data_IF_423621952194
#
_entry.id   IF_423621952194
#
_cell.length_a   1.000
_cell.length_b   1.000
_cell.length_c   1.000
_cell.angle_alpha   90.00
_cell.angle_beta   90.00
_cell.angle_gamma   90.00
#
_symmetry.space_group_name_H-M   'P 1'
#
loop_
_entity.id
_entity.type
_entity.pdbx_description
1 polymer ?
#
# COMPACT_ATOMS: atom_id res chain seq x y z
N UNK A 1 17.68 -18.20 13.64
CA UNK A 1 18.19 -16.80 13.69
C UNK A 1 17.15 -15.47 14.57
N UNK A 2 17.57 -15.33 15.47
CA UNK A 2 16.86 -14.06 16.03
C UNK A 2 16.30 -12.97 15.35
N UNK A 3 15.69 -12.16 15.04
CA UNK A 3 15.09 -11.54 14.10
C UNK A 3 15.51 -10.30 14.91
N UNK A 4 16.36 -9.35 14.00
CA UNK A 4 17.38 -7.92 14.08
C UNK A 4 16.19 -6.82 14.05
N UNK A 5 15.63 -6.31 15.00
CA UNK A 5 15.07 -5.18 15.03
C UNK A 5 15.34 -3.84 15.24
N UNK A 6 15.36 -2.53 14.69
CA UNK A 6 15.79 -1.24 15.15
C UNK A 6 14.25 -0.32 15.27
N UNK A 7 14.68 -0.02 15.99
CA UNK A 7 13.69 1.77 16.69
C UNK A 7 14.17 2.98 15.99
N UNK A 8 13.11 3.55 15.38
CA UNK A 8 13.26 5.23 15.01
C UNK A 8 12.37 6.10 15.11
N UNK A 9 12.46 6.53 16.67
CA UNK A 9 11.85 7.47 17.55
C UNK A 9 12.50 8.45 18.14
N UNK A 10 11.69 9.67 17.78
CA UNK A 10 12.74 11.14 18.46
C UNK A 10 11.75 11.60 20.07
N UNK A 11 11.01 11.11 20.14
CA UNK A 11 10.34 11.34 21.65
C UNK A 11 10.77 9.59 22.39
N UNK A 12 11.51 10.26 23.28
CA UNK A 12 12.76 9.83 24.43
C UNK A 12 11.52 8.46 25.24
N UNK A 13 10.07 9.24 25.54
CA UNK A 13 9.32 8.04 26.75
C UNK A 13 8.79 7.06 25.39
N UNK A 14 8.23 7.23 24.33
CA UNK A 14 7.73 6.51 23.38
C UNK A 14 8.39 5.62 22.87
N UNK A 15 9.99 5.69 22.36
CA UNK A 15 11.29 4.94 22.32
C UNK A 15 11.35 3.50 23.29
N UNK A 16 11.43 4.52 24.67
CA UNK A 16 11.65 3.19 25.61
C UNK A 16 10.66 2.12 25.89
N UNK A 17 9.47 2.33 25.60
CA UNK A 17 7.71 2.08 25.69
C UNK A 17 7.95 0.96 24.54
N UNK A 18 8.31 1.43 23.40
CA UNK A 18 8.50 0.36 22.03
C UNK A 18 9.54 -0.81 22.48
N UNK A 19 10.91 -0.33 22.77
CA UNK A 19 11.79 -1.25 23.22
C UNK A 19 11.54 -2.29 24.54
N UNK A 20 10.81 -1.65 25.25
CA UNK A 20 10.23 -2.24 26.51
C UNK A 20 9.57 -3.66 25.87
N UNK A 21 8.18 -3.01 25.11
CA UNK A 21 7.28 -4.22 24.52
C UNK A 21 8.18 -5.33 23.78
N UNK A 22 9.31 -4.49 22.95
CA UNK A 22 9.76 -5.82 21.59
C UNK A 22 10.58 -6.44 22.15
N UNK A 23 11.30 -5.96 23.70
CA UNK A 23 12.09 -7.26 24.33
C UNK A 23 11.26 -8.48 24.99
N UNK A 24 9.48 -8.09 24.75
CA UNK A 24 9.62 -9.00 25.48
C UNK A 24 9.02 -10.02 24.31
N UNK A 25 9.64 -10.12 22.77
CA UNK A 25 9.41 -11.20 22.29
C UNK A 25 10.39 -11.70 22.25
N UNK A 26 10.42 -13.20 22.61
CA UNK A 26 11.74 -14.02 22.52
C UNK A 26 12.83 -14.27 22.08
N UNK A 27 12.20 -14.17 20.30
CA UNK A 27 13.22 -14.54 19.10
C UNK A 27 13.44 -13.01 18.20
N UNK A 28 13.65 -11.88 19.14
CA UNK A 28 14.09 -10.53 18.83
C UNK A 28 15.31 -10.43 18.79
N UNK A 29 16.07 -9.90 18.26
CA UNK A 29 17.39 -8.71 19.26
C UNK A 29 17.14 -7.54 18.60
N UNK A 30 17.12 -6.43 19.99
CA UNK A 30 17.09 -4.69 19.27
C UNK A 30 18.44 -4.71 19.08
N UNK A 31 18.82 -3.97 17.85
CA UNK A 31 19.86 -2.84 17.71
C UNK A 31 19.30 -1.67 18.31
N UNK A 32 21.02 -0.79 18.15
CA UNK A 32 20.57 0.81 18.38
C UNK A 32 19.49 1.52 17.83
N UNK A 33 18.99 2.42 18.66
CA UNK A 33 18.31 3.03 17.84
C UNK A 33 18.23 4.50 17.31
N UNK A 34 17.15 4.64 16.66
CA UNK A 34 17.89 6.52 16.06
C UNK A 34 16.56 6.96 16.55
N UNK A 35 17.06 8.65 16.64
CA UNK A 35 16.26 9.93 17.06
C UNK A 35 15.72 10.47 16.09
N UNK A 36 16.15 10.65 14.67
CA UNK A 36 15.80 11.29 13.46
C UNK A 36 16.22 10.35 12.54
N UNK A 37 15.83 10.60 11.44
CA UNK A 37 15.96 9.70 9.80
C UNK A 37 17.28 10.10 9.49
N UNK A 38 18.02 10.77 9.74
CA UNK A 38 19.71 10.54 9.12
C UNK A 38 20.25 9.60 9.76
N UNK A 39 20.31 9.79 11.60
CA UNK A 39 20.76 8.33 12.07
C UNK A 39 20.21 7.13 11.50
N UNK A 40 19.14 7.02 11.35
CA UNK A 40 18.35 6.11 11.30
C UNK A 40 18.78 5.51 9.96
N UNK A 41 19.65 6.01 8.61
CA UNK A 41 20.16 5.94 7.80
C UNK A 41 21.73 5.00 7.85
N UNK A 42 22.28 5.93 9.04
CA UNK A 42 23.34 5.47 9.51
C UNK A 42 23.54 3.97 10.27
N UNK A 43 22.18 3.83 10.79
CA UNK A 43 22.53 2.81 11.80
C UNK A 43 22.34 1.47 10.42
N UNK A 44 20.83 1.82 9.95
CA UNK A 44 20.49 0.58 8.72
C UNK A 44 21.97 -0.04 8.15
N UNK A 45 22.56 0.88 7.54
CA UNK A 45 24.03 0.45 7.02
C UNK A 45 24.64 -0.36 7.38
N UNK A 46 24.92 -0.27 8.80
CA UNK A 46 26.32 -0.72 9.56
C UNK A 46 25.32 -1.40 10.14
N UNK A 47 23.86 -1.90 10.70
CA UNK A 47 23.48 -3.14 11.48
C UNK A 47 22.51 -4.17 10.66
N UNK A 48 21.94 -3.78 9.35
CA UNK A 48 21.14 -4.30 8.40
C UNK A 48 20.35 -4.89 9.31
N UNK A 49 18.77 -4.35 9.75
CA UNK A 49 17.95 -5.40 10.78
C UNK A 49 17.15 -5.28 9.38
N UNK A 50 16.32 -6.59 9.95
CA UNK A 50 15.35 -7.29 9.61
C UNK A 50 14.18 -6.61 9.48
N UNK A 51 13.68 -5.70 10.31
CA UNK A 51 12.46 -5.54 11.23
C UNK A 51 12.40 -3.56 11.30
N UNK A 52 12.37 -2.50 10.94
CA UNK A 52 12.11 -1.25 11.43
C UNK A 52 11.12 -0.80 12.14
N UNK A 53 10.73 -0.47 13.08
CA UNK A 53 9.34 0.01 14.02
C UNK A 53 10.12 1.67 13.90
N UNK A 54 8.89 2.71 13.05
CA UNK A 54 9.40 3.89 12.35
C UNK A 54 8.65 4.93 12.48
N UNK A 55 8.77 5.54 13.08
CA UNK A 55 8.12 7.23 13.75
C UNK A 55 7.83 8.03 12.54
N UNK A 56 6.45 7.85 11.79
CA UNK A 56 6.89 8.88 10.88
C UNK A 56 6.46 10.62 10.96
N UNK A 57 6.99 11.22 11.66
CA UNK A 57 7.19 12.25 12.22
C UNK A 57 8.05 12.47 13.24
N UNK A 58 9.46 12.46 12.50
CA UNK A 58 11.03 12.61 12.99
C UNK A 58 11.46 13.69 13.06
N UNK A 59 12.04 14.18 13.59
CA UNK A 59 13.69 16.02 12.92
C UNK A 59 14.32 15.49 12.10
N UNK A 60 14.61 15.97 10.97
CA UNK A 60 15.85 16.48 9.92
C UNK A 60 15.25 15.52 8.77
N UNK A 61 14.45 14.42 8.92
CA UNK A 61 14.17 13.41 7.71
C UNK A 61 12.49 12.80 8.65
N UNK A 62 11.64 12.61 7.53
CA UNK A 62 10.70 12.02 8.48
C UNK A 62 11.16 10.62 8.01
N UNK A 63 10.20 9.87 9.10
CA UNK A 63 10.40 8.41 8.80
C UNK A 63 9.90 7.74 7.74
N UNK A 64 9.02 8.34 6.58
CA UNK A 64 8.86 8.11 5.15
C UNK A 64 9.68 8.00 4.11
N UNK A 65 10.71 9.78 4.49
CA UNK A 65 11.53 9.80 3.56
C UNK A 65 12.72 8.61 3.55
N UNK A 66 13.10 8.34 4.74
CA UNK A 66 14.01 7.57 5.44
C UNK A 66 13.93 6.32 5.19
N UNK A 67 12.27 5.34 5.10
CA UNK A 67 12.20 4.22 4.44
C UNK A 67 12.38 4.22 2.83
N UNK A 68 11.72 5.34 2.04
CA UNK A 68 11.82 5.39 0.79
C UNK A 68 13.78 5.47 0.96
N UNK A 69 14.60 5.93 1.12
CA UNK A 69 15.60 6.09 0.66
C UNK A 69 16.29 4.45 1.16
N UNK A 70 15.82 3.99 2.37
CA UNK A 70 16.51 2.78 2.98
C UNK A 70 16.25 1.44 1.89
N UNK A 71 14.85 1.83 1.24
CA UNK A 71 14.53 0.76 -0.24
C UNK A 71 15.07 1.15 -1.37
N UNK A 72 15.24 2.21 -1.70
CA UNK A 72 16.39 2.50 -2.81
C UNK A 72 17.71 1.99 -2.68
N UNK A 73 18.47 2.33 -1.62
CA UNK A 73 19.14 1.99 -1.45
C UNK A 73 19.53 0.23 -1.42
N UNK A 74 18.64 -0.42 -0.69
CA UNK A 74 18.02 -2.01 -0.81
C UNK A 74 18.46 -2.16 -2.37
N UNK A 75 17.37 -1.59 -3.13
CA UNK A 75 17.50 -2.60 -4.78
C UNK A 75 19.11 -1.98 -5.89
N UNK A 76 19.31 -0.78 -5.30
CA UNK A 76 20.47 -0.54 -5.76
C UNK A 76 21.53 -1.90 -5.54
N UNK A 77 21.86 -2.37 -4.44
CA UNK A 77 22.92 -3.01 -3.93
C UNK A 77 22.42 -4.44 -3.95
N UNK A 78 21.01 -4.79 -4.40
CA UNK A 78 20.22 -6.20 -4.77
C UNK A 78 20.49 -6.74 -3.35
N UNK A 79 20.39 -5.73 -2.24
CA UNK A 79 20.01 -6.62 -1.01
C UNK A 79 18.06 -6.95 -0.78
N UNK A 80 17.64 -7.46 0.22
CA UNK A 80 16.33 -7.53 0.39
C UNK A 80 16.43 -6.29 1.69
N UNK A 81 15.47 -5.51 1.11
CA UNK A 81 14.88 -4.58 1.97
C UNK A 81 14.57 -5.01 3.68
N UNK A 82 14.42 -4.11 4.56
CA UNK A 82 13.73 -4.45 5.51
C UNK A 82 12.33 -3.82 5.68
N UNK A 83 11.68 -5.01 6.65
CA UNK A 83 10.19 -4.97 6.62
C UNK A 83 10.13 -3.58 7.72
N UNK A 84 9.22 -2.78 7.72
CA UNK A 84 8.74 -1.68 8.21
C UNK A 84 7.44 -1.71 8.79
N UNK A 85 7.68 -1.23 10.07
CA UNK A 85 6.14 -1.08 11.03
C UNK A 85 6.33 0.18 11.23
N UNK A 86 5.40 1.07 10.55
CA UNK A 86 5.37 2.67 11.06
C UNK A 86 4.36 2.58 12.49
N UNK A 87 4.90 4.01 13.40
CA UNK A 87 4.30 3.90 14.29
C UNK A 87 3.89 5.40 14.62
N UNK A 88 2.90 5.78 15.01
CA UNK A 88 2.54 7.71 14.71
C UNK A 88 1.55 7.68 16.21
N UNK A 89 1.31 9.20 16.53
CA UNK A 89 0.17 9.61 17.06
C UNK A 89 -1.06 9.87 16.60
N UNK A 90 -1.06 9.60 14.84
CA UNK A 90 -1.98 10.04 13.84
C UNK A 90 -2.28 8.98 12.96
N UNK A 91 -4.07 8.99 12.80
CA UNK A 91 -4.63 7.55 12.25
C UNK A 91 -4.37 8.14 10.72
N UNK A 92 -3.97 9.60 10.25
CA UNK A 92 -3.58 10.07 8.58
C UNK A 92 -2.69 9.54 7.58
N UNK A 93 -1.27 9.11 8.64
CA UNK A 93 -0.58 8.59 7.72
C UNK A 93 -0.48 7.35 7.57
N UNK A 94 -1.38 6.18 7.65
CA UNK A 94 -1.68 4.87 7.42
C UNK A 94 -1.91 4.88 5.54
N UNK A 95 -1.88 6.03 4.77
CA UNK A 95 -1.69 5.72 3.74
C UNK A 95 -0.63 6.25 2.47
N UNK A 96 0.23 6.72 3.58
CA UNK A 96 1.79 6.98 2.97
C UNK A 96 2.58 5.86 3.70
N UNK A 97 2.73 5.56 5.05
CA UNK A 97 2.79 3.76 5.02
C UNK A 97 2.65 2.99 4.07
N UNK A 98 1.14 3.10 3.53
CA UNK A 98 0.96 2.11 2.41
C UNK A 98 1.22 1.75 1.29
N UNK A 99 1.48 3.14 0.83
CA UNK A 99 2.57 3.47 -0.62
C UNK A 99 4.21 2.58 -0.10
N UNK A 100 5.03 2.15 0.79
CA UNK A 100 6.24 1.60 1.48
C UNK A 100 5.99 0.24 1.70
N UNK A 101 4.66 -0.44 1.32
CA UNK A 101 4.55 -1.52 1.63
C UNK A 101 5.12 -2.17 3.11
N UNK A 102 4.53 -1.22 3.89
CA UNK A 102 4.59 -1.34 5.52
C UNK A 102 4.15 -2.64 5.66
N UNK A 103 4.57 -3.54 6.80
CA UNK A 103 4.12 -5.14 6.89
C UNK A 103 3.27 -4.62 8.22
N UNK A 104 2.91 -3.53 8.96
CA UNK A 104 2.30 -2.67 9.78
C UNK A 104 2.23 -1.47 10.39
N UNK A 105 1.40 -1.06 11.26
CA UNK A 105 1.04 0.03 11.56
C UNK A 105 0.70 0.19 13.29
N UNK A 106 1.35 1.42 13.85
CA UNK A 106 1.29 1.01 15.52
C UNK A 106 0.60 2.36 15.75
N UNK A 107 -0.46 2.61 16.36
CA UNK A 107 -0.90 3.89 17.43
C UNK A 107 -0.06 4.25 18.59
N UNK A 108 0.23 5.06 18.75
CA UNK A 108 0.47 5.88 20.22
C UNK A 108 -0.59 5.65 20.86
N UNK A 109 -0.58 5.44 22.16
CA UNK A 109 -0.18 4.52 22.87
C UNK A 109 0.11 3.40 22.64
N UNK A 110 1.36 2.73 22.47
CA UNK A 110 1.61 1.12 22.37
C UNK A 110 0.75 0.18 22.90
N UNK A 111 -0.12 -0.32 22.21
CA UNK A 111 -0.81 -1.40 23.01
C UNK A 111 0.05 -2.96 22.75
N UNK A 112 0.45 -3.74 23.56
CA UNK A 112 1.14 -4.88 23.80
C UNK A 112 0.57 -5.81 22.85
N UNK A 113 -0.76 -6.37 23.37
CA UNK A 113 -1.20 -7.38 22.15
C UNK A 113 -1.54 -6.97 20.91
N UNK A 114 -1.33 -5.57 20.38
CA UNK A 114 -1.63 -5.02 18.82
C UNK A 114 0.51 -5.07 18.27
N UNK A 115 1.03 -4.75 19.49
CA UNK A 115 2.22 -5.21 19.09
C UNK A 115 2.65 -6.32 19.01
N UNK A 116 2.39 -7.31 19.66
CA UNK A 116 2.36 -8.70 19.46
C UNK A 116 1.68 -9.63 17.92
N UNK A 117 0.81 -8.70 17.78
CA UNK A 117 0.00 -9.40 16.32
C UNK A 117 0.83 -8.47 14.92
N UNK A 118 1.43 -7.56 15.58
CA UNK A 118 2.13 -6.58 14.26
C UNK A 118 3.57 -7.99 14.59
N UNK A 119 3.86 -7.71 15.46
CA UNK A 119 5.47 -8.84 15.51
C UNK A 119 5.26 -10.38 14.63
N UNK A 120 3.62 -10.82 15.20
CA UNK A 120 3.36 -11.88 14.30
C UNK A 120 3.63 -12.02 12.55
N UNK A 121 3.01 -10.97 12.03
CA UNK A 121 3.07 -10.61 10.61
C UNK A 121 4.78 -10.40 10.13
N UNK A 122 5.31 -9.61 10.96
CA UNK A 122 6.53 -9.68 10.90
C UNK A 122 7.30 -10.68 10.52
N UNK A 123 6.99 -11.81 11.52
CA UNK A 123 7.18 -13.23 11.52
C UNK A 123 7.02 -13.82 9.86
N UNK A 124 5.87 -13.91 9.74
CA UNK A 124 5.39 -14.65 8.66
C UNK A 124 6.01 -13.72 7.09
N UNK A 125 6.44 -12.62 7.18
CA UNK A 125 6.74 -11.81 6.09
C UNK A 125 8.23 -12.15 5.82
N UNK A 126 8.87 -12.63 6.99
CA UNK A 126 10.34 -13.20 6.97
C UNK A 126 10.32 -14.48 6.15
N UNK A 127 9.28 -15.15 6.73
CA UNK A 127 9.41 -16.58 6.58
C UNK A 127 8.96 -16.43 4.91
N UNK A 128 7.99 -16.21 4.43
CA UNK A 128 8.03 -15.70 3.01
C UNK A 128 8.92 -15.46 1.95
N UNK A 129 9.56 -15.03 2.53
CA UNK A 129 11.10 -13.87 1.75
C UNK A 129 12.02 -14.58 1.95
N UNK A 130 12.24 -15.59 2.88
CA UNK A 130 13.03 -16.86 3.12
C UNK A 130 13.24 -17.92 2.00
N UNK A 131 11.74 -18.59 2.23
CA UNK A 131 10.77 -19.47 1.45
C UNK A 131 11.57 -18.93 0.11
N UNK A 132 11.02 -17.97 -0.67
CA UNK A 132 11.33 -17.42 -2.22
C UNK A 132 13.10 -16.86 -2.69
N UNK A 133 13.66 -17.02 -1.84
CA UNK A 133 15.40 -16.81 -1.80
C UNK A 133 16.06 -18.46 -1.90
N UNK A 134 15.20 -19.13 -1.18
CA UNK A 134 15.64 -20.69 -1.51
C UNK A 134 15.13 -21.44 -3.00
N UNK A 135 14.06 -21.23 -3.32
CA UNK A 135 13.43 -21.62 -4.60
C UNK A 135 14.33 -20.79 -5.83
N UNK A 136 14.79 -19.88 -5.85
CA UNK A 136 15.51 -19.47 -6.66
C UNK A 136 16.89 -19.79 -7.22
N UNK A 137 17.65 -20.93 -6.05
CA UNK A 137 18.82 -21.65 -6.22
C UNK A 137 18.52 -22.77 -7.24
N UNK A 138 17.32 -23.20 -7.16
CA UNK A 138 16.91 -24.80 -8.09
C UNK A 138 16.71 -24.10 -9.69
N UNK A 139 16.98 -24.44 -10.47
CA UNK A 139 16.56 -24.57 -12.17
C UNK A 139 16.12 -25.19 -12.51
N UNK A 140 14.50 -25.18 -12.83
CA UNK A 140 13.87 -26.37 -13.54
C UNK A 140 13.59 -26.28 -15.13
N UNK A 141 13.53 -27.61 -15.70
CA UNK A 141 13.77 -27.25 -16.87
C UNK A 141 12.65 -27.17 -17.71
N UNK A 142 12.96 -26.15 -19.16
CA UNK A 142 11.60 -26.14 -19.78
C UNK A 142 10.84 -27.35 -20.28
N UNK A 143 9.42 -26.83 -19.85
CA UNK A 143 8.90 -28.05 -20.64
C UNK A 143 7.44 -27.13 -21.40
N UNK A 144 7.19 -27.31 -23.06
CA UNK A 144 6.53 -26.23 -23.73
C UNK A 144 4.98 -27.28 -23.67
N UNK A 145 3.89 -26.19 -24.10
CA UNK A 145 3.09 -26.19 -25.13
C UNK A 145 1.36 -26.74 -24.41
N UNK A 146 0.29 -26.71 -24.69
CA UNK A 146 -0.96 -27.42 -24.96
C UNK A 146 -2.43 -25.69 -25.16
N UNK A 147 -1.99 -25.78 -26.38
CA UNK A 147 -3.21 -24.89 -26.74
C UNK A 147 -4.38 -25.90 -26.39
N UNK A 148 -5.92 -24.61 -25.60
CA UNK A 148 -7.38 -24.90 -26.55
C UNK A 148 -8.21 -24.23 -26.30
N UNK A 149 -8.67 -23.39 -27.17
CA UNK A 149 -10.01 -23.45 -27.38
C UNK A 149 -10.64 -22.30 -26.71
N UNK A 150 -11.20 -21.09 -27.28
CA UNK A 150 -12.45 -20.80 -27.25
C UNK A 150 -13.77 -20.95 -26.78
N UNK A 151 -14.21 -21.01 -25.42
CA UNK A 151 -15.87 -21.34 -25.55
C UNK A 151 -16.40 -19.68 -25.01
N UNK A 152 -17.30 -19.12 -25.84
CA UNK A 152 -18.14 -18.36 -26.13
C UNK A 152 -19.05 -18.67 -25.41
N UNK A 153 -19.63 -18.34 -24.02
CA UNK A 153 -20.76 -18.10 -23.04
C UNK A 153 -21.09 -16.49 -23.11
N UNK A 154 -22.17 -16.10 -23.55
CA UNK A 154 -22.92 -15.04 -23.10
C UNK A 154 -23.27 -14.66 -22.20
N UNK A 155 -22.94 -13.47 -21.71
CA UNK A 155 -23.21 -12.78 -20.48
C UNK A 155 -24.68 -12.27 -20.49
N UNK A 156 -25.15 -12.70 -19.37
CA UNK A 156 -26.30 -11.67 -18.98
C UNK A 156 -26.55 -10.22 -19.35
N UNK A 157 -27.04 -9.41 -19.09
CA UNK A 157 -27.30 -7.99 -19.53
C UNK A 157 -27.23 -7.27 -17.82
N UNK A 158 -26.08 -6.49 -17.13
CA UNK A 158 -26.12 -5.83 -16.27
C UNK A 158 -27.31 -4.83 -16.26
N UNK A 159 -27.24 -4.07 -15.05
CA UNK A 159 -28.37 -3.32 -15.06
C UNK A 159 -27.94 -1.78 -15.34
N UNK A 160 -26.77 -1.73 -15.60
CA UNK A 160 -26.76 -0.38 -16.26
C UNK A 160 -26.57 -0.08 -17.85
N UNK A 161 -27.62 -0.84 -18.37
CA UNK A 161 -27.31 -1.28 -20.03
C UNK A 161 -28.32 -0.13 -20.42
N UNK A 162 -28.16 1.36 -20.24
CA UNK A 162 -28.97 2.64 -21.14
C UNK A 162 -27.43 2.77 -21.95
N UNK A 163 -27.79 2.86 -23.42
CA UNK A 163 -26.91 3.23 -24.29
C UNK A 163 -26.51 4.74 -24.74
N UNK A 164 -27.07 5.30 -24.02
CA UNK A 164 -27.24 7.01 -24.28
C UNK A 164 -26.27 7.45 -22.95
N UNK A 165 -26.10 6.53 -22.06
CA UNK A 165 -25.47 7.76 -20.58
C UNK A 165 -23.62 7.37 -21.31
N UNK A 166 -23.33 6.49 -22.01
CA UNK A 166 -21.65 5.96 -21.80
C UNK A 166 -20.62 7.12 -22.47
N UNK A 167 -20.92 7.81 -23.02
CA UNK A 167 -19.89 9.17 -23.62
C UNK A 167 -20.01 10.14 -23.40
N UNK A 168 -20.12 10.87 -21.69
CA UNK A 168 -19.28 11.77 -20.91
C UNK A 168 -17.72 11.10 -21.07
N UNK A 169 -17.27 12.25 -22.13
CA UNK A 169 -15.47 12.86 -21.65
C UNK A 169 -15.40 13.20 -20.46
N UNK A 170 -14.39 12.73 -19.63
CA UNK A 170 -13.99 13.63 -18.13
C UNK A 170 -12.86 14.40 -18.71
N UNK A 171 -13.67 16.11 -18.51
CA UNK A 171 -12.62 17.19 -18.58
C UNK A 171 -11.91 17.40 -17.43
N UNK A 172 -10.82 17.96 -17.32
CA UNK A 172 -10.43 18.15 -15.92
C UNK A 172 -8.93 19.10 -16.35
N UNK A 173 -8.78 20.07 -15.48
CA UNK A 173 -7.51 20.88 -15.70
C UNK A 173 -6.49 20.14 -14.75
N UNK A 174 -5.61 20.18 -15.87
CA UNK A 174 -3.96 19.99 -15.19
C UNK A 174 -3.14 21.50 -15.63
N UNK A 175 -2.77 22.43 -15.03
CA UNK A 175 -1.97 23.62 -14.72
C UNK A 175 -2.74 24.39 -15.69
N UNK A 176 -2.13 24.49 -16.90
CA UNK A 176 -3.15 25.68 -18.02
C UNK A 176 -3.73 24.91 -19.01
N UNK A 177 -3.43 23.53 -19.00
CA UNK A 177 -4.25 22.51 -20.11
C UNK A 177 -5.97 21.89 -19.19
N UNK A 178 -6.47 21.60 -20.20
CA UNK A 178 -7.46 20.97 -20.02
C UNK A 178 -7.49 19.78 -20.87
N UNK A 179 -7.26 18.21 -19.95
CA UNK A 179 -6.97 17.54 -20.12
C UNK A 179 -8.13 16.66 -20.36
N UNK A 180 -9.06 16.06 -21.43
CA UNK A 180 -9.59 15.25 -21.65
C UNK A 180 -9.51 13.36 -21.61
N UNK A 181 -10.46 13.17 -20.75
CA UNK A 181 -9.59 11.63 -20.47
C UNK A 181 -11.52 11.11 -20.31
N UNK A 182 -11.07 9.79 -21.08
CA UNK A 182 -12.07 8.50 -21.24
C UNK A 182 -12.01 8.22 -19.73
N UNK A 183 -13.30 8.11 -19.18
CA UNK A 183 -13.75 7.05 -17.79
C UNK A 183 -13.47 5.84 -17.38
N UNK A 184 -13.37 5.25 -18.85
CA UNK A 184 -13.05 3.82 -18.95
C UNK A 184 -11.27 3.41 -19.18
N UNK A 185 -10.51 4.39 -19.20
CA UNK A 185 -9.30 4.25 -19.15
C UNK A 185 -8.22 4.85 -17.48
N UNK A 186 -9.70 5.17 -16.88
CA UNK A 186 -8.89 5.62 -15.88
C UNK A 186 -9.33 4.46 -14.44
N UNK A 187 -7.85 3.86 -14.03
CA UNK A 187 -7.86 2.69 -13.47
C UNK A 187 -8.16 3.13 -11.62
N UNK A 188 -7.64 4.50 -11.54
CA UNK A 188 -7.98 4.88 -10.01
C UNK A 188 -7.64 6.27 -9.84
N UNK A 189 -7.68 7.30 -9.01
CA UNK A 189 -7.45 8.49 -8.55
C UNK A 189 -6.63 8.51 -6.70
N UNK A 190 -5.94 9.25 -6.87
CA UNK A 190 -5.42 9.55 -5.17
C UNK A 190 -5.49 11.00 -5.24
N UNK A 191 -5.26 11.20 -3.34
CA UNK A 191 -5.42 12.41 -3.06
C UNK A 191 -3.84 12.87 -3.33
N UNK A 192 -3.07 13.61 -3.38
CA UNK A 192 -1.77 13.55 -3.61
C UNK A 192 -1.73 15.40 -3.41
N UNK A 193 -1.63 15.57 -1.79
CA UNK A 193 -1.38 17.14 -1.75
C UNK A 193 -2.76 18.12 -1.80
N UNK A 194 -2.86 19.23 -2.29
CA UNK A 194 -3.65 19.79 -2.95
C UNK A 194 -4.39 19.52 -4.29
N UNK A 195 -4.05 18.35 -4.84
CA UNK A 195 -4.28 17.69 -6.06
C UNK A 195 -4.65 16.45 -6.14
N UNK A 196 -5.49 16.08 -7.39
CA UNK A 196 -5.65 14.52 -7.46
C UNK A 196 -5.15 14.17 -8.49
N UNK A 197 -4.41 13.27 -8.28
CA UNK A 197 -3.39 12.50 -9.31
C UNK A 197 -4.72 10.89 -9.93
N UNK A 198 -4.78 11.13 -11.27
CA UNK A 198 -5.53 10.24 -11.71
C UNK A 198 -4.93 9.18 -12.68
N UNK A 199 -4.63 8.14 -12.30
CA UNK A 199 -4.28 7.11 -13.36
C UNK A 199 -4.75 6.32 -14.15
N UNK A 200 -4.15 6.57 -15.02
CA UNK A 200 -4.80 5.82 -15.99
C UNK A 200 -3.91 4.72 -16.53
N UNK A 201 -4.49 4.18 -17.72
CA UNK A 201 -3.66 2.91 -18.38
C UNK A 201 -2.34 3.30 -18.87
N UNK A 202 -1.84 4.63 -19.42
CA UNK A 202 -0.86 5.25 -20.47
C UNK A 202 -0.32 6.28 -19.43
N UNK A 203 -1.01 7.10 -18.48
CA UNK A 203 -0.35 8.29 -18.50
C UNK A 203 -0.66 8.49 -16.52
N UNK A 204 -0.43 9.76 -15.92
CA UNK A 204 -1.08 10.03 -14.25
C UNK A 204 -1.33 11.53 -14.91
N UNK A 205 -2.70 11.90 -14.56
CA UNK A 205 -2.72 13.31 -14.75
C UNK A 205 -2.93 14.36 -13.63
N UNK A 206 -2.56 14.92 -12.89
CA UNK A 206 -2.68 15.62 -11.66
C UNK A 206 -4.07 17.13 -11.93
N UNK A 207 -4.66 16.86 -11.80
CA UNK A 207 -6.09 17.62 -11.50
C UNK A 207 -6.10 18.38 -9.83
N UNK A 208 -6.72 19.73 -10.52
CA UNK A 208 -7.59 20.81 -9.50
C UNK A 208 -8.63 20.30 -9.01
N UNK A 209 -8.73 19.95 -8.53
CA UNK A 209 -10.03 19.11 -8.35
C UNK A 209 -9.95 18.03 -7.10
N UNK A 210 -11.11 18.13 -6.42
CA UNK A 210 -11.26 17.44 -5.10
C UNK A 210 -11.54 15.84 -5.37
N UNK A 211 -11.34 15.15 -4.68
CA UNK A 211 -11.66 13.94 -4.92
C UNK A 211 -13.13 13.22 -4.89
N UNK A 212 -14.01 13.78 -3.83
CA UNK A 212 -15.55 14.58 -4.28
C UNK A 212 -16.09 14.70 -5.68
N UNK A 213 -15.86 15.79 -6.02
CA UNK A 213 -16.25 16.31 -7.24
C UNK A 213 -15.65 15.06 -8.03
N UNK A 214 -14.67 14.37 -8.38
CA UNK A 214 -14.15 13.92 -9.61
C UNK A 214 -15.19 12.57 -9.12
N UNK A 215 -15.39 11.83 -8.17
CA UNK A 215 -16.34 10.81 -7.64
C UNK A 215 -17.67 11.38 -8.16
N UNK A 216 -18.17 12.58 -8.07
CA UNK A 216 -19.56 13.20 -8.86
C UNK A 216 -19.48 12.88 -10.18
N UNK A 217 -18.56 13.54 -10.88
CA UNK A 217 -18.24 13.78 -12.41
C UNK A 217 -18.25 11.94 -12.92
N UNK A 218 -17.77 11.15 -11.86
CA UNK A 218 -17.82 9.37 -12.00
C UNK A 218 -18.92 8.84 -11.84
N UNK A 219 -19.91 9.77 -11.55
CA UNK A 219 -21.33 8.56 -11.25
C UNK A 219 -21.49 7.81 -11.68
N UNK A 220 -21.60 8.05 -12.74
CA UNK A 220 -22.32 6.86 -14.06
C UNK A 220 -21.22 5.68 -15.04
N UNK A 221 -20.41 6.09 -13.87
CA UNK A 221 -18.90 4.81 -14.36
C UNK A 221 -19.18 4.17 -12.88
N UNK A 222 -18.37 2.56 -13.04
CA UNK A 222 -17.89 1.78 -12.09
C UNK A 222 -16.86 2.49 -10.95
N UNK A 223 -17.13 3.70 -10.37
CA UNK A 223 -15.97 3.74 -9.32
C UNK A 223 -16.18 4.03 -8.28
N UNK A 224 -15.91 3.66 -7.25
CA UNK A 224 -15.82 3.27 -5.95
C UNK A 224 -14.55 4.03 -5.09
N UNK A 225 -15.43 4.64 -3.92
CA UNK A 225 -14.66 5.69 -2.67
C UNK A 225 -14.20 4.55 -2.05
N UNK A 226 -12.80 3.81 -2.39
CA UNK A 226 -12.46 2.68 -1.16
C UNK A 226 -11.78 3.48 -0.37
N UNK A 227 -10.86 4.66 0.05
CA UNK A 227 -10.64 4.99 1.42
C UNK A 227 -11.16 6.40 0.60
N UNK A 228 -10.91 7.29 1.96
CA UNK A 228 -11.08 9.00 2.23
C UNK A 228 -9.72 9.68 0.96
N UNK A 229 -8.67 8.65 0.52
CA UNK A 229 -7.73 9.28 -0.41
C UNK A 229 -7.67 8.44 -1.59
N UNK A 230 -8.67 7.86 -1.88
CA UNK A 230 -8.63 6.52 -3.16
C UNK A 230 -10.06 6.77 -4.31
N UNK A 231 -10.29 6.88 -4.84
CA UNK A 231 -11.29 6.25 -5.95
C UNK A 231 -10.95 5.53 -6.78
N UNK A 232 -11.67 4.68 -6.81
CA UNK A 232 -11.25 3.18 -7.86
C UNK A 232 -12.33 2.45 -8.59
N UNK A 233 -11.75 2.60 -9.90
CA UNK A 233 -12.49 1.62 -10.95
C UNK A 233 -12.63 0.45 -10.68
N UNK A 234 -13.54 0.02 -10.31
CA UNK A 234 -14.12 -1.49 -10.24
C UNK A 234 -13.80 -2.37 -11.43
N UNK A 235 -13.63 -2.32 -12.57
CA UNK A 235 -13.20 -2.95 -13.61
C UNK A 235 -11.96 -3.40 -13.82
N UNK A 236 -11.07 -2.27 -12.94
CA UNK A 236 -9.57 -3.20 -13.05
C UNK A 236 -9.53 -3.38 -11.53
N UNK A 237 -10.25 -3.68 -10.59
CA UNK A 237 -10.05 -5.03 -9.78
C UNK A 237 -9.52 -6.11 -10.21
N UNK A 238 -8.23 -6.49 -9.65
CA UNK A 238 -7.96 -8.25 -10.21
C UNK A 238 -8.33 -9.20 -8.74
N UNK A 239 -8.23 -8.44 -7.87
CA UNK A 239 -7.98 -9.10 -6.35
C UNK A 239 -8.05 -8.72 -4.78
N UNK A 240 -8.79 -9.28 -4.25
CA UNK A 240 -9.07 -8.45 -2.61
C UNK A 240 -8.53 -9.22 -1.89
N UNK A 241 -7.22 -8.84 -1.32
CA UNK A 241 -6.72 -9.67 -0.39
C UNK A 241 -7.15 -8.68 0.88
N UNK A 242 -7.44 -9.68 2.28
CA UNK A 242 -7.70 -9.15 3.28
C UNK A 242 -6.35 -8.84 3.77
N UNK A 243 -6.93 -7.51 4.78
CA UNK A 243 -5.75 -6.82 5.21
C UNK A 243 -6.15 -6.97 6.36
N UNK A 244 -5.56 -5.71 7.35
CA UNK A 244 -5.36 -5.72 9.17
C UNK A 244 -6.79 -5.39 9.15
N UNK A 245 -7.02 -5.74 10.50
CA UNK A 245 -8.58 -5.49 11.71
C UNK A 245 -9.92 -4.85 10.72
N UNK A 246 -10.25 -5.95 9.33
CA UNK A 246 -11.03 -5.94 8.79
C UNK A 246 -11.19 -4.87 7.71
N UNK A 247 -9.84 -4.37 7.69
CA UNK A 247 -9.99 -3.80 6.42
C UNK A 247 -9.03 -5.05 5.07
N UNK A 248 -9.54 -4.50 3.82
CA UNK A 248 -8.58 -5.14 2.71
C UNK A 248 -8.14 -3.85 1.48
N UNK A 249 -7.05 -4.78 0.88
CA UNK A 249 -6.32 -4.29 -0.32
C UNK A 249 -6.98 -5.10 -1.12
N UNK A 250 -6.81 -3.71 -2.67
CA UNK A 250 -7.38 -4.22 -3.79
C UNK A 250 -6.19 -4.12 -4.48
N UNK A 251 -5.77 -5.24 -5.58
CA UNK A 251 -4.79 -5.52 -6.52
C UNK A 251 -5.82 -5.02 -7.32
N UNK A 252 -5.19 -4.33 -8.36
CA UNK A 252 -5.47 -3.52 -9.85
C UNK A 252 -4.68 -4.34 -10.85
N UNK A 253 -5.26 -4.34 -12.05
CA UNK A 253 -5.19 -5.22 -13.49
C UNK A 253 -4.39 -3.99 -13.69
N UNK A 254 -3.32 -3.64 -13.46
CA UNK A 254 -2.39 -2.74 -13.77
C UNK A 254 -1.01 -3.01 -14.00
N UNK A 255 -0.12 -2.61 -14.81
CA UNK A 255 1.49 -3.22 -15.36
C UNK A 255 2.18 -3.75 -13.63
N UNK A 256 1.82 -3.05 -12.64
CA UNK A 256 2.68 -2.84 -11.25
C UNK A 256 1.78 -3.86 -10.31
N UNK A 257 0.91 -4.26 -10.96
CA UNK A 257 0.05 -4.75 -9.88
C UNK A 257 -0.45 -4.07 -8.35
N UNK A 258 -0.86 -2.83 -8.76
CA UNK A 258 -0.95 -1.67 -7.57
C UNK A 258 -2.55 -1.78 -6.71
N UNK A 259 -1.45 -1.96 -5.40
CA UNK A 259 -2.22 -2.23 -4.72
C UNK A 259 -3.25 -0.59 -3.63
N UNK A 260 -4.36 -0.88 -3.48
CA UNK A 260 -5.20 0.38 -3.56
C UNK A 260 -5.87 -0.56 -1.90
N UNK A 261 -5.71 0.60 -0.71
CA UNK A 261 -6.27 0.24 0.67
C UNK A 261 -7.79 0.69 0.36
N UNK A 262 -8.75 -0.22 1.05
CA UNK A 262 -9.87 -0.09 1.67
C UNK A 262 -10.32 -0.08 2.85
N UNK A 263 -10.56 1.17 3.54
CA UNK A 263 -11.15 1.30 4.71
C UNK A 263 -12.35 0.34 5.13
N UNK A 264 -11.96 0.33 6.42
CA UNK A 264 -12.92 -0.89 7.12
C UNK A 264 -14.56 -0.20 6.88
N UNK A 265 -14.87 0.60 7.30
CA UNK A 265 -16.16 1.19 6.76
C UNK A 265 -16.55 0.94 5.29
N UNK A 266 -15.80 1.30 4.23
CA UNK A 266 -15.90 0.62 2.67
C UNK A 266 -16.18 -0.63 2.34
N UNK A 267 -15.48 -1.52 3.18
CA UNK A 267 -15.32 -2.95 2.93
C UNK A 267 -16.69 -3.53 2.53
N UNK A 268 -17.68 -3.51 3.67
CA UNK A 268 -18.86 -4.09 3.34
C UNK A 268 -19.36 -3.52 2.29
N UNK A 269 -19.58 -2.18 2.09
CA UNK A 269 -20.64 -1.92 1.05
C UNK A 269 -19.70 -2.20 -0.31
N UNK A 270 -18.38 -2.32 -0.31
CA UNK A 270 -17.98 -3.08 -1.52
C UNK A 270 -18.18 -4.06 -1.58
N UNK A 271 -18.19 -5.12 -1.02
CA UNK A 271 -18.43 -6.54 -0.93
C UNK A 271 -19.81 -6.65 -1.64
N UNK A 272 -20.84 -5.75 -0.96
CA UNK A 272 -22.59 -5.83 -1.18
C UNK A 272 -22.60 -5.92 -2.70
N UNK A 273 -21.69 -4.35 -3.32
CA UNK A 273 -21.48 -3.74 -4.79
C UNK A 273 -21.30 -4.91 -5.95
N UNK A 274 -20.00 -4.90 -5.67
CA UNK A 274 -19.14 -6.49 -6.07
C UNK A 274 -19.95 -7.74 -6.59
N UNK A 275 -21.21 -7.96 -5.92
CA UNK A 275 -22.18 -9.05 -5.98
C UNK A 275 -23.25 -8.86 -6.61
N UNK A 276 -23.78 -7.28 -6.79
CA UNK A 276 -24.65 -6.68 -7.91
C UNK A 276 -23.87 -6.44 -9.11
N UNK A 277 -22.63 -6.51 -9.09
CA UNK A 277 -22.37 -6.04 -10.44
C UNK A 277 -21.84 -7.13 -11.45
#
# INVERSE_FOLDING_TARGET
MPIKAMIAEDEHLAREELAYLIRQEEDVELCPSAEDGQQLLQLYRRYRPDVIFLDIEMPKRSGIDAARKIREESRDSKETPPLFVFTTAYDEYAVQAFDLEAVDYLLKPFDPERLHEAMARVRKALRLSRAMSEESEADPPLEKAGDRRQNDREKPPSPFSDPKLRSSKLLVEDGEKVVVLDPKTICYAVRVNRRVAIHTEKEVVYAKITLQELEEKLRNHPFYRSHRSYLVNLDYIKEIVPWFNGACNLILKTKEDTKIPVSRSAVKPLFELLRQY
#
